data_IF_112110284946
#
_entry.id   IF_112110284946
#
_cell.length_a   1.000
_cell.length_b   1.000
_cell.length_c   1.000
_cell.angle_alpha   90.00
_cell.angle_beta   90.00
_cell.angle_gamma   90.00
#
_symmetry.space_group_name_H-M   'P 1'
#
loop_
_entity.id
_entity.type
_entity.pdbx_description
1 polymer ?
#
# COMPACT_ATOMS: atom_id res chain seq x y z
N UNK A 1 -25.30 -41.82 8.64
CA UNK A 1 -26.28 -40.43 7.86
C UNK A 1 -25.58 -39.47 9.06
N UNK A 2 -23.95 -39.35 9.69
CA UNK A 2 -23.23 -38.31 10.32
C UNK A 2 -21.70 -37.61 9.47
N UNK A 3 -21.58 -38.42 8.41
CA UNK A 3 -20.33 -38.01 7.70
C UNK A 3 -20.29 -36.84 6.92
N UNK A 4 -21.41 -37.28 6.36
CA UNK A 4 -21.55 -36.10 4.64
C UNK A 4 -21.47 -34.82 5.95
N UNK A 5 -22.74 -34.43 6.63
CA UNK A 5 -22.75 -33.13 7.20
C UNK A 5 -21.08 -32.32 7.76
N UNK A 6 -20.09 -32.83 8.28
CA UNK A 6 -19.14 -32.68 8.84
C UNK A 6 -18.19 -32.37 7.92
N UNK A 7 -18.00 -33.40 6.74
CA UNK A 7 -17.45 -32.63 5.36
C UNK A 7 -17.55 -31.43 4.50
N UNK A 8 -19.47 -31.67 4.25
CA UNK A 8 -19.99 -30.34 4.06
C UNK A 8 -19.22 -28.33 4.81
N UNK A 9 -19.48 -28.83 6.14
CA UNK A 9 -19.22 -27.70 6.74
C UNK A 9 -17.57 -27.18 6.60
N UNK A 10 -16.74 -28.29 7.12
CA UNK A 10 -15.58 -28.22 7.05
C UNK A 10 -15.02 -27.47 5.42
N UNK A 11 -15.36 -27.83 4.39
CA UNK A 11 -15.18 -26.93 3.28
C UNK A 11 -16.10 -25.92 3.14
N UNK A 12 -16.60 -25.63 3.97
CA UNK A 12 -17.46 -24.28 3.80
C UNK A 12 -17.00 -23.43 4.51
N UNK A 13 -16.59 -23.83 5.88
CA UNK A 13 -15.33 -23.18 6.36
C UNK A 13 -13.75 -22.76 5.90
N UNK A 14 -13.12 -23.48 5.12
CA UNK A 14 -12.57 -22.89 3.85
C UNK A 14 -13.14 -22.39 3.14
N UNK A 15 -14.16 -22.25 2.23
CA UNK A 15 -14.29 -21.12 1.00
C UNK A 15 -14.84 -19.60 2.38
N UNK A 16 -15.11 -19.43 3.82
CA UNK A 16 -15.43 -18.60 4.48
C UNK A 16 -13.75 -18.25 4.84
N UNK A 17 -13.31 -18.94 5.20
CA UNK A 17 -11.67 -18.38 6.08
C UNK A 17 -10.55 -18.38 4.70
N UNK A 18 -10.72 -18.53 3.66
CA UNK A 18 -10.57 -18.26 2.18
C UNK A 18 -11.78 -16.62 2.08
N UNK A 19 -11.94 -15.64 2.53
CA UNK A 19 -12.02 -14.86 2.26
C UNK A 19 -11.60 -13.95 1.26
N UNK A 20 -12.13 -14.05 -0.25
CA UNK A 20 -12.00 -13.14 -1.08
C UNK A 20 -12.02 -11.86 -0.28
N UNK A 21 -10.71 -11.23 0.33
CA UNK A 21 -10.56 -9.76 0.38
C UNK A 21 -9.96 -10.04 -1.04
N UNK A 22 -10.82 -8.89 -1.74
CA UNK A 22 -10.70 -8.16 -2.67
C UNK A 22 -9.64 -6.92 -2.34
N UNK A 23 -8.17 -6.90 -2.03
CA UNK A 23 -7.76 -5.99 -1.47
C UNK A 23 -6.52 -6.61 -1.06
N UNK A 24 -5.95 -7.37 -0.99
CA UNK A 24 -4.34 -8.19 -0.66
C UNK A 24 -3.88 -9.29 -1.22
N UNK A 25 -4.18 -9.42 -2.44
CA UNK A 25 -3.77 -10.40 -3.85
C UNK A 25 -2.16 -9.51 -4.15
N UNK A 26 -1.88 -8.80 -4.05
CA UNK A 26 -0.46 -8.41 -4.41
C UNK A 26 0.53 -8.54 -3.42
N UNK A 27 -0.04 -8.94 -1.79
CA UNK A 27 0.50 -9.17 -0.90
C UNK A 27 1.89 -10.62 -0.93
N UNK A 28 2.96 -10.73 -0.62
CA UNK A 28 3.50 -12.14 -0.99
C UNK A 28 3.31 -12.97 0.41
N UNK A 29 2.96 -14.24 0.11
CA UNK A 29 2.56 -15.11 1.49
C UNK A 29 4.10 -15.12 2.17
N UNK A 30 4.13 -14.62 3.60
CA UNK A 30 5.30 -15.30 4.50
C UNK A 30 5.85 -13.59 4.48
N UNK A 31 5.43 -12.46 3.78
CA UNK A 31 5.99 -11.15 4.36
C UNK A 31 5.26 -10.46 4.82
N UNK A 32 3.84 -10.45 5.17
CA UNK A 32 3.02 -10.05 6.30
C UNK A 32 3.61 -8.99 7.31
N UNK A 33 4.52 -9.63 8.07
CA UNK A 33 4.98 -8.53 9.24
C UNK A 33 6.35 -8.27 9.05
N UNK A 34 6.60 -8.41 8.01
CA UNK A 34 8.35 -7.59 7.44
C UNK A 34 7.72 -6.31 7.15
N UNK A 35 8.64 -5.55 8.05
CA UNK A 35 9.01 -3.90 7.23
C UNK A 35 8.93 -3.71 6.16
N UNK A 36 7.66 -2.70 5.73
CA UNK A 36 8.15 -2.33 4.31
C UNK A 36 8.48 -0.91 4.27
N UNK A 37 9.83 -1.02 3.03
CA UNK A 37 10.68 0.20 2.85
C UNK A 37 9.74 1.05 1.88
N UNK A 38 9.68 0.41 0.47
CA UNK A 38 9.15 0.47 -0.26
C UNK A 38 7.79 0.30 -1.07
N UNK A 39 7.22 1.24 -1.59
CA UNK A 39 5.49 0.93 -2.23
C UNK A 39 5.63 1.60 -3.30
N UNK A 40 4.88 0.68 -4.63
CA UNK A 40 4.22 1.73 -5.78
C UNK A 40 3.45 0.77 -5.94
N UNK A 41 2.47 1.27 -6.87
CA UNK A 41 1.35 1.14 -7.62
C UNK A 41 0.25 1.83 -8.80
N UNK A 42 -0.14 0.99 -9.67
CA UNK A 42 -0.68 1.88 -10.87
C UNK A 42 -2.57 1.29 -10.97
N UNK A 43 -3.26 1.51 -10.90
CA UNK A 43 -4.77 1.48 -10.54
C UNK A 43 -5.24 2.09 -12.51
N UNK A 44 -5.49 0.84 -13.30
CA UNK A 44 -5.61 1.12 -14.54
C UNK A 44 -7.42 2.40 -14.52
N UNK A 45 -7.66 2.31 -15.85
CA UNK A 45 -8.45 3.15 -15.97
C UNK A 45 -9.77 2.77 -15.55
N UNK A 46 -10.13 1.45 -15.32
CA UNK A 46 -11.19 0.31 -14.90
C UNK A 46 -10.93 0.67 -13.75
N UNK A 47 -9.92 1.54 -12.79
CA UNK A 47 -10.36 1.10 -11.19
C UNK A 47 -9.85 0.41 -10.77
N UNK A 48 -9.42 -0.92 -11.30
CA UNK A 48 -8.71 -2.09 -10.83
C UNK A 48 -6.97 -1.96 -10.50
N UNK A 49 -6.41 -3.01 -9.76
CA UNK A 49 -5.48 -2.92 -9.21
C UNK A 49 -4.21 -3.77 -10.42
N UNK A 50 -3.76 -3.00 -10.91
CA UNK A 50 -2.99 -3.40 -12.50
C UNK A 50 -1.55 -3.90 -12.04
N UNK A 51 -0.86 -3.07 -11.34
CA UNK A 51 0.48 -3.44 -11.02
C UNK A 51 0.80 -2.57 -9.78
N UNK A 52 1.53 -4.03 -8.87
CA UNK A 52 2.55 -2.94 -7.27
C UNK A 52 3.70 -3.54 -7.42
N UNK A 53 5.07 -2.84 -7.10
CA UNK A 53 5.91 -3.16 -6.77
C UNK A 53 6.02 -2.44 -5.43
N UNK A 54 6.71 -3.38 -4.20
CA UNK A 54 7.20 -3.15 -3.03
C UNK A 54 8.05 -3.68 -2.51
N UNK A 55 8.80 -3.14 -1.41
CA UNK A 55 10.07 -3.86 -0.79
C UNK A 55 9.99 -3.96 0.46
N UNK A 56 10.50 -5.15 0.86
CA UNK A 56 9.98 -5.89 2.32
C UNK A 56 11.55 -6.04 3.14
N UNK A 57 11.74 -5.81 4.41
CA UNK A 57 13.40 -6.14 5.00
C UNK A 57 13.18 -7.32 5.89
N UNK A 58 13.67 -8.48 5.35
CA UNK A 58 13.88 -9.74 5.79
C UNK A 58 14.99 -9.55 6.44
N UNK A 59 15.04 -9.53 7.67
CA UNK A 59 15.96 -9.71 8.72
C UNK A 59 16.94 -8.78 8.50
N UNK A 60 17.15 -7.50 7.72
CA UNK A 60 18.37 -6.48 6.99
C UNK A 60 18.11 -6.97 5.25
N UNK A 61 17.90 -7.88 5.21
CA UNK A 61 17.68 -7.93 3.57
C UNK A 61 16.60 -7.92 2.64
N UNK A 62 17.23 -6.94 1.82
CA UNK A 62 15.63 -5.91 0.76
C UNK A 62 15.25 -7.01 0.01
N UNK A 63 14.17 -7.56 -0.04
CA UNK A 63 13.76 -7.90 -1.28
C UNK A 63 12.30 -7.66 -1.77
N UNK A 64 12.50 -7.46 -3.11
CA UNK A 64 11.05 -7.24 -3.62
C UNK A 64 10.32 -7.49 -4.55
N UNK A 65 9.15 -7.31 -4.34
CA UNK A 65 8.09 -8.70 -4.94
C UNK A 65 7.06 -7.30 -5.87
N UNK A 66 6.93 -8.00 -7.11
CA UNK A 66 6.05 -7.11 -8.13
C UNK A 66 4.80 -7.87 -8.51
N UNK A 67 3.46 -7.90 -7.92
CA UNK A 67 2.35 -8.15 -8.46
C UNK A 67 1.58 -7.29 -10.19
N UNK A 68 1.33 -8.10 -10.97
CA UNK A 68 0.87 -7.98 -12.26
C UNK A 68 -0.55 -8.28 -12.32
N UNK A 69 -1.65 -7.61 -12.79
CA UNK A 69 -2.69 -8.85 -13.44
C UNK A 69 -2.34 -8.79 -14.58
N UNK A 70 -2.46 -10.15 -14.65
CA UNK A 70 -2.51 -10.57 -16.43
C UNK A 70 -3.63 -10.29 -17.34
N UNK A 71 -3.67 -10.38 -18.40
CA UNK A 71 -4.49 -10.77 -19.33
C UNK A 71 -5.65 -12.02 -18.72
N UNK A 72 -7.00 -11.78 -18.33
CA UNK A 72 -7.45 -12.80 -17.55
C UNK A 72 -7.37 -12.89 -16.23
N UNK A 73 -6.92 -12.08 -15.18
CA UNK A 73 -6.48 -11.87 -14.00
C UNK A 73 -5.89 -12.89 -13.17
N UNK A 74 -4.80 -13.74 -14.09
CA UNK A 74 -3.68 -13.93 -13.09
C UNK A 74 -2.70 -13.39 -12.41
N UNK A 75 -2.69 -13.50 -11.45
CA UNK A 75 -1.34 -12.80 -10.53
C UNK A 75 -0.25 -13.24 -10.77
N UNK A 76 0.84 -12.74 -11.33
CA UNK A 76 2.27 -13.22 -11.03
C UNK A 76 3.18 -12.18 -9.99
N UNK A 77 3.87 -12.86 -9.15
CA UNK A 77 4.67 -12.61 -7.98
C UNK A 77 5.98 -13.12 -8.32
N UNK A 78 7.09 -11.83 -8.94
CA UNK A 78 8.12 -12.06 -8.51
C UNK A 78 8.84 -11.75 -8.12
N UNK A 79 9.96 -12.08 -7.13
CA UNK A 79 11.15 -11.57 -6.50
C UNK A 79 12.12 -11.46 -7.18
N UNK A 80 12.93 -10.06 -6.70
CA UNK A 80 14.02 -9.35 -7.20
C UNK A 80 15.30 -8.44 -6.23
N UNK A 81 16.41 -9.44 -6.24
CA UNK A 81 17.40 -8.61 -5.57
C UNK A 81 17.99 -7.13 -5.72
N UNK A 82 17.64 -6.50 -5.13
CA UNK A 82 18.31 -4.82 -4.82
C UNK A 82 17.81 -3.81 -4.46
N UNK A 83 18.59 -2.85 -3.61
CA UNK A 83 19.06 -1.70 -3.80
C UNK A 83 19.56 -1.97 -1.68
N UNK A 84 20.45 -0.66 -1.89
CA UNK A 84 20.86 -0.44 -0.46
C UNK A 84 20.32 0.05 0.98
N UNK A 85 20.90 -0.55 1.78
CA UNK A 85 20.18 -0.91 3.07
C UNK A 85 19.10 0.27 3.76
N UNK A 86 17.97 0.13 3.47
CA UNK A 86 16.90 1.15 4.88
C UNK A 86 17.02 0.25 6.00
N UNK A 87 18.02 0.43 7.31
CA UNK A 87 17.82 -0.77 8.20
C UNK A 87 15.97 -0.85 8.85
N UNK A 88 16.01 -2.14 9.47
CA UNK A 88 14.56 -2.49 10.15
C UNK A 88 14.22 -1.55 10.49
N UNK A 89 15.05 -1.08 11.96
CA UNK A 89 14.59 -0.15 12.93
C UNK A 89 14.03 0.99 12.17
N UNK A 90 14.06 1.55 11.08
CA UNK A 90 14.00 2.50 10.36
C UNK A 90 12.72 2.60 9.61
N UNK A 91 11.90 1.13 9.80
CA UNK A 91 10.95 0.91 9.21
C UNK A 91 9.67 0.83 9.87
N UNK A 92 8.82 1.82 10.47
CA UNK A 92 7.95 1.99 11.49
C UNK A 92 6.38 0.86 10.80
N UNK A 93 6.35 0.63 10.02
CA UNK A 93 5.42 -0.46 9.33
C UNK A 93 5.10 -1.58 8.67
N UNK A 94 4.90 -2.66 8.83
CA UNK A 94 4.52 -3.93 8.39
C UNK A 94 3.90 -3.96 6.85
N UNK A 95 4.21 -4.68 6.26
CA UNK A 95 3.77 -4.93 4.63
C UNK A 95 1.99 -5.08 5.25
N UNK A 96 1.73 -5.85 5.99
CA UNK A 96 0.18 -5.72 6.38
C UNK A 96 -0.54 -4.69 6.64
N UNK A 97 0.52 -3.89 7.59
CA UNK A 97 0.10 -2.60 8.38
C UNK A 97 -0.10 -1.60 7.05
N UNK A 98 0.83 -1.57 6.07
CA UNK A 98 0.53 -0.47 4.95
C UNK A 98 -0.16 -1.29 4.00
N UNK A 99 -0.76 -1.95 3.97
CA UNK A 99 -1.37 -2.69 3.11
C UNK A 99 -3.08 -1.82 3.65
N UNK A 100 -3.29 -1.62 4.74
CA UNK A 100 -4.22 -1.11 5.48
C UNK A 100 -4.71 0.41 4.81
N UNK A 101 -3.05 1.21 4.65
CA UNK A 101 -3.30 2.19 4.22
C UNK A 101 -3.42 2.71 3.39
N UNK A 102 -2.68 1.42 2.57
CA UNK A 102 -2.90 1.72 1.01
C UNK A 102 -4.05 2.02 0.69
N UNK A 103 -4.83 0.78 0.95
CA UNK A 103 -6.45 0.74 0.27
C UNK A 103 -7.42 1.03 0.82
N UNK A 104 -7.44 2.03 2.06
CA UNK A 104 -7.93 3.55 2.42
C UNK A 104 -7.46 4.31 1.39
N UNK A 105 -6.23 4.54 1.12
CA UNK A 105 -5.69 5.73 0.22
C UNK A 105 -6.64 5.43 -1.01
N UNK A 106 -6.36 4.78 -1.70
CA UNK A 106 -7.05 3.79 -2.79
C UNK A 106 -8.12 4.10 -2.91
N UNK A 107 -9.58 3.66 -1.81
CA UNK A 107 -10.41 4.45 -2.09
C UNK A 107 -10.90 5.35 -2.00
N UNK A 108 -10.48 6.15 -1.03
CA UNK A 108 -10.16 8.26 -0.70
C UNK A 108 -9.95 8.68 -2.19
N UNK A 109 -9.20 8.01 -2.51
CA UNK A 109 -8.36 8.57 -4.15
C UNK A 109 -9.39 8.44 -5.12
N UNK A 110 -10.28 7.26 -4.88
CA UNK A 110 -11.59 6.62 -5.74
C UNK A 110 -12.86 7.96 -6.61
N UNK A 111 -12.99 9.15 -5.08
CA UNK A 111 -13.47 9.87 -5.11
C UNK A 111 -13.18 11.09 -5.67
N UNK A 112 -13.88 11.40 -6.78
CA UNK A 112 -13.97 13.00 -7.72
C UNK A 112 -13.20 13.53 -7.04
N UNK A 113 -12.01 14.25 -7.23
CA UNK A 113 -11.81 16.01 -6.71
C UNK A 113 -10.33 14.86 -5.90
N UNK A 114 -10.24 14.24 -4.96
CA UNK A 114 -9.40 13.99 -4.15
C UNK A 114 -7.68 13.36 -4.94
N UNK A 115 -7.80 12.87 -5.95
CA UNK A 115 -6.55 12.65 -6.73
C UNK A 115 -7.03 11.81 -7.90
N UNK A 116 -6.56 12.73 -9.12
CA UNK A 116 -6.90 12.69 -10.54
C UNK A 116 -5.22 12.53 -10.77
N UNK A 117 -5.56 11.75 -12.00
CA UNK A 117 -4.13 11.91 -13.03
C UNK A 117 -4.56 12.56 -14.29
N UNK A 118 -4.12 13.58 -14.72
CA UNK A 118 -4.88 14.16 -15.82
C UNK A 118 -4.24 13.94 -17.12
N UNK A 119 -3.01 13.06 -17.12
CA UNK A 119 -2.26 12.32 -18.43
C UNK A 119 -1.98 10.91 -18.05
N UNK A 120 -3.27 10.10 -17.99
CA UNK A 120 -2.38 8.52 -18.80
C UNK A 120 -4.05 8.28 -18.12
N UNK A 121 -4.45 6.71 -18.82
CA UNK A 121 -5.40 6.15 -18.55
C UNK A 121 -5.11 5.17 -16.93
N UNK A 122 -5.19 5.67 -15.65
CA UNK A 122 -4.92 5.24 -14.52
C UNK A 122 -4.39 6.45 -13.67
N UNK A 123 -4.25 5.53 -12.57
CA UNK A 123 -3.66 6.48 -11.03
C UNK A 123 -2.26 5.90 -10.48
N UNK A 124 -1.28 6.57 -9.87
CA UNK A 124 -0.22 6.12 -9.81
C UNK A 124 0.24 6.44 -8.16
N UNK A 125 0.28 5.82 -7.17
CA UNK A 125 0.44 5.81 -6.26
C UNK A 125 1.56 5.29 -5.49
N UNK A 126 2.28 5.96 -5.19
CA UNK A 126 3.69 5.49 -4.08
C UNK A 126 4.24 6.09 -2.85
N UNK A 127 4.59 5.43 -1.90
CA UNK A 127 5.23 5.55 -0.77
C UNK A 127 6.57 5.48 -0.44
N UNK A 128 6.87 7.43 0.07
CA UNK A 128 8.29 7.55 0.74
C UNK A 128 8.27 7.29 1.60
N UNK A 129 9.36 6.86 2.05
CA UNK A 129 10.30 6.01 3.32
C UNK A 129 10.24 7.79 4.30
N UNK A 130 10.25 7.60 5.46
CA UNK A 130 10.62 9.04 5.98
C UNK A 130 11.58 9.32 6.16
N UNK A 131 13.14 8.69 6.04
CA UNK A 131 14.28 8.93 5.73
C UNK A 131 14.23 9.84 4.64
N UNK A 132 13.96 9.41 3.31
CA UNK A 132 13.93 10.06 2.45
C UNK A 132 12.68 11.42 2.41
N UNK A 133 11.31 11.14 2.74
CA UNK A 133 10.61 12.33 2.93
C UNK A 133 11.37 13.70 3.22
N UNK A 134 11.63 13.14 4.75
CA UNK A 134 12.34 14.25 5.47
C UNK A 134 13.98 14.84 5.89
N UNK A 135 14.75 13.83 4.49
CA UNK A 135 15.83 14.14 4.57
C UNK A 135 16.23 15.52 4.30
N UNK A 136 15.47 15.90 3.09
CA UNK A 136 15.81 17.38 2.25
C UNK A 136 15.02 18.25 2.18
N UNK A 137 15.04 19.20 0.86
CA UNK A 137 14.10 20.15 0.97
C UNK A 137 12.89 19.47 0.03
N UNK A 138 12.56 18.42 0.36
CA UNK A 138 11.00 18.01 -0.49
C UNK A 138 9.93 19.25 -0.38
N UNK A 139 9.66 19.85 -1.47
CA UNK A 139 8.45 20.77 -1.25
C UNK A 139 7.33 19.66 -1.29
N UNK A 140 6.22 19.76 -0.11
CA UNK A 140 5.03 18.88 -0.42
C UNK A 140 3.98 20.07 -0.95
N UNK A 141 3.93 21.27 -0.92
CA UNK A 141 3.07 21.78 -1.88
C UNK A 141 1.75 22.07 -1.38
N UNK A 142 0.70 23.12 -1.36
CA UNK A 142 -0.30 23.19 -1.33
C UNK A 142 -1.65 21.77 -0.79
N UNK A 143 -1.13 20.85 -1.57
CA UNK A 143 -2.45 19.71 -1.57
C UNK A 143 -1.92 18.18 -0.93
N UNK A 144 -1.95 19.08 0.45
CA UNK A 144 -1.29 18.08 1.74
C UNK A 144 -2.51 17.48 2.15
N UNK A 145 -2.60 16.44 2.83
CA UNK A 145 -3.58 15.69 4.08
C UNK A 145 -2.59 14.87 4.84
N UNK A 146 -3.37 14.63 5.65
CA UNK A 146 -2.72 13.39 6.76
C UNK A 146 -3.92 12.32 7.00
N UNK A 147 -3.33 11.20 7.19
CA UNK A 147 -3.42 10.16 7.35
C UNK A 147 -3.25 9.66 8.52
N UNK A 148 -4.01 9.23 9.36
CA UNK A 148 -3.98 8.93 10.61
C UNK A 148 -4.16 7.59 11.09
N UNK A 149 -3.10 6.70 11.49
CA UNK A 149 -3.01 4.99 11.72
C UNK A 149 -3.96 4.73 12.79
N UNK A 150 -4.36 5.71 14.28
CA UNK A 150 -4.93 5.44 14.64
C UNK A 150 -6.72 5.63 14.22
N UNK A 151 -7.12 6.33 13.43
CA UNK A 151 -8.29 6.41 13.31
C UNK A 151 -8.73 6.13 11.80
N UNK A 152 -8.05 5.73 11.00
CA UNK A 152 -7.87 5.50 9.77
C UNK A 152 -8.69 6.51 8.74
N UNK A 153 -8.41 7.44 9.08
CA UNK A 153 -8.98 9.07 8.17
C UNK A 153 -7.91 9.61 7.54
N UNK A 154 -8.68 10.31 6.71
CA UNK A 154 -7.29 11.51 5.92
C UNK A 154 -8.62 12.61 5.87
N UNK A 155 -7.61 13.65 6.11
CA UNK A 155 -8.35 15.18 6.38
C UNK A 155 -6.86 16.03 5.87
N UNK A 156 -7.85 17.12 5.00
CA UNK A 156 -6.79 18.23 4.64
C UNK A 156 -5.71 18.47 5.77
N UNK A 157 -4.60 19.08 5.64
CA UNK A 157 -3.48 19.75 5.98
C UNK A 157 -3.82 21.23 6.20
N UNK A 158 -4.33 22.01 6.85
CA UNK A 158 -3.75 23.14 7.08
C UNK A 158 -2.43 23.92 7.68
N UNK A 159 -1.81 24.23 6.90
CA UNK A 159 -0.70 24.91 7.03
C UNK A 159 0.53 24.02 7.16
N UNK A 160 1.71 24.04 7.72
CA UNK A 160 2.71 22.87 7.80
C UNK A 160 2.62 21.96 8.54
N UNK A 161 3.08 20.94 7.85
CA UNK A 161 2.92 19.20 9.10
C UNK A 161 3.91 19.04 10.01
N UNK A 162 3.03 19.02 11.58
CA UNK A 162 3.97 19.44 12.51
C UNK A 162 3.87 17.73 13.74
N UNK A 163 3.31 17.11 12.67
CA UNK A 163 3.25 15.82 13.06
C UNK A 163 4.63 14.56 13.26
N UNK A 164 4.01 13.30 14.06
CA UNK A 164 4.95 12.91 13.65
C UNK A 164 5.71 11.66 12.44
N UNK A 165 7.29 12.32 12.20
CA UNK A 165 7.54 11.90 11.22
C UNK A 165 8.62 10.92 10.83
N UNK A 166 7.92 9.91 10.93
CA UNK A 166 8.43 8.71 11.51
C UNK A 166 7.65 7.60 10.50
N UNK A 167 6.75 7.87 9.45
CA UNK A 167 5.91 6.69 8.98
C UNK A 167 5.86 6.98 7.78
N UNK A 168 6.51 7.71 7.23
CA UNK A 168 6.93 8.64 5.87
C UNK A 168 5.14 8.98 4.99
N UNK A 169 5.49 9.38 3.91
CA UNK A 169 4.61 9.71 3.10
C UNK A 169 4.10 9.33 1.62
N UNK A 170 2.50 9.38 1.20
CA UNK A 170 1.91 8.67 -0.13
C UNK A 170 2.36 9.96 -1.09
N UNK A 171 2.22 9.54 -1.76
CA UNK A 171 2.73 10.24 -3.18
C UNK A 171 1.34 9.92 -4.44
N UNK A 172 0.53 10.85 -5.04
CA UNK A 172 0.16 10.12 -6.03
C UNK A 172 -0.87 11.75 -6.75
N UNK A 173 -1.14 11.36 -8.34
CA UNK A 173 -1.95 12.36 -8.99
C UNK A 173 -1.40 13.15 -9.54
N UNK A 174 -1.90 14.02 -10.32
CA UNK A 174 -1.61 15.50 -11.08
C UNK A 174 -2.88 16.22 -11.08
N UNK A 175 -2.70 17.74 -10.32
CA UNK A 175 -1.81 18.10 -9.46
C UNK A 175 -0.84 16.74 -8.10
N UNK A 176 -0.17 16.53 -7.63
CA UNK A 176 0.91 15.88 -7.01
C UNK A 176 -0.11 16.50 -5.40
N UNK A 177 -1.13 15.23 -5.20
CA UNK A 177 -1.17 14.91 -3.84
C UNK A 177 0.38 14.41 -2.83
N UNK A 178 0.32 14.99 -1.14
CA UNK A 178 0.82 14.32 -0.46
C UNK A 178 -0.13 13.74 0.92
N UNK A 179 0.31 12.78 1.35
CA UNK A 179 -0.59 12.39 2.27
C UNK A 179 -0.14 11.71 3.25
N UNK A 180 0.75 12.73 4.35
CA UNK A 180 0.97 12.31 5.84
C UNK A 180 1.28 10.90 6.41
N UNK A 181 1.36 9.96 6.77
CA UNK A 181 1.00 9.21 7.78
C UNK A 181 1.69 9.76 8.84
N UNK A 182 0.63 9.39 9.93
CA UNK A 182 0.82 9.73 11.68
C UNK A 182 -0.33 8.97 12.07
N UNK A 183 0.33 8.94 13.51
CA UNK A 183 -0.55 8.31 14.72
C UNK A 183 -1.61 7.99 15.03
#
# INVERSE_FOLDING_TARGET
>A
MKRITTTIIICLCMLLLCGCGAGREWIAAGTEDMPIAVFRSWINSAGELSTVEYAACDNGAMKTYEYKLADGGEAKQTEKDQMQGVEAEELPLTVSQFAKVYEDVREWARTPGNMEEMVNPGLSISFINARYAYSGELDFGELAYVYSLSTRKITPLEGEYTGEKAYGVISGGYPMVFIFIDK
#
